data_IF_384667072480
#
_entry.id   IF_384667072480
#
_cell.length_a   1.000
_cell.length_b   1.000
_cell.length_c   1.000
_cell.angle_alpha   90.00
_cell.angle_beta   90.00
_cell.angle_gamma   90.00
#
_symmetry.space_group_name_H-M   'P 1'
#
loop_
_entity.id
_entity.type
_entity.pdbx_description
1 polymer ?
#
# COMPACT_ATOMS: atom_id res chain seq x y z
N UNK A 1 -19.54 1.39 -11.51
CA UNK A 1 -18.49 1.93 -11.47
C UNK A 1 -18.23 0.85 -10.60
N UNK A 2 -17.04 0.07 -10.18
CA UNK A 2 -17.09 -0.64 -9.37
C UNK A 2 -16.63 -0.99 -7.27
N UNK A 3 -16.89 -1.86 -7.27
CA UNK A 3 -17.43 -1.46 -5.27
C UNK A 3 -15.65 -1.19 -4.72
N UNK A 4 -15.72 -0.44 -3.87
CA UNK A 4 -14.59 -0.10 -3.42
C UNK A 4 -14.57 0.56 -1.64
N UNK A 5 -13.55 0.39 -1.39
CA UNK A 5 -13.35 0.48 0.12
C UNK A 5 -13.45 2.30 0.47
N UNK A 6 -14.68 2.64 1.16
CA UNK A 6 -14.67 4.32 2.13
C UNK A 6 -13.43 4.44 2.20
N UNK A 7 -12.17 4.08 2.36
CA UNK A 7 -10.95 4.45 2.87
C UNK A 7 -9.78 4.88 1.83
N UNK A 8 -10.49 4.72 0.33
CA UNK A 8 -9.95 5.18 -0.79
C UNK A 8 -10.09 6.61 -0.82
N UNK A 9 -8.60 7.02 -0.96
CA UNK A 9 -8.19 8.88 -1.42
C UNK A 9 -8.92 9.57 -2.21
N UNK A 10 -8.46 8.24 -3.48
CA UNK A 10 -9.20 8.56 -5.12
C UNK A 10 -9.65 6.91 -5.60
N UNK A 11 -10.53 7.03 -6.90
CA UNK A 11 -10.30 5.75 -7.65
C UNK A 11 -9.48 6.18 -9.04
N UNK A 12 -9.47 5.36 -9.45
CA UNK A 12 -8.64 5.40 -10.80
C UNK A 12 -8.32 4.35 -11.41
N UNK A 13 -9.87 3.96 -11.96
CA UNK A 13 -10.01 2.44 -12.35
C UNK A 13 -9.54 2.14 -13.50
N UNK A 14 -8.72 0.81 -13.51
CA UNK A 14 -7.27 0.37 -14.56
C UNK A 14 -8.16 -0.45 -15.52
N UNK A 15 -7.37 0.08 -17.08
CA UNK A 15 -7.90 -0.17 -18.16
C UNK A 15 -8.64 -2.03 -17.74
N UNK A 16 -9.75 -1.73 -18.52
CA UNK A 16 -10.36 -3.10 -18.87
C UNK A 16 -9.71 -4.35 -19.53
N UNK A 17 -8.47 -4.63 -19.96
CA UNK A 17 -7.63 -5.36 -20.93
C UNK A 17 -6.58 -5.75 -19.72
N UNK A 18 -6.73 -5.53 -18.18
CA UNK A 18 -5.72 -5.94 -16.99
C UNK A 18 -6.41 -6.32 -16.16
N UNK A 19 -7.72 -6.73 -16.34
CA UNK A 19 -8.19 -7.29 -14.67
C UNK A 19 -9.38 -8.42 -15.69
N UNK A 20 -10.02 -9.46 -15.04
CA UNK A 20 -11.53 -10.17 -15.46
C UNK A 20 -12.81 -9.48 -14.47
N UNK A 21 -13.38 -9.05 -15.14
CA UNK A 21 -14.85 -8.40 -15.01
C UNK A 21 -15.33 -9.09 -14.19
N UNK A 22 -15.66 -10.65 -13.69
CA UNK A 22 -16.34 -10.93 -12.47
C UNK A 22 -15.33 -12.12 -12.03
N UNK A 23 -15.72 -12.19 -10.65
CA UNK A 23 -14.68 -13.04 -9.84
C UNK A 23 -15.79 -14.24 -10.15
N UNK A 24 -15.18 -15.41 -10.15
CA UNK A 24 -15.91 -16.84 -10.03
C UNK A 24 -15.87 -17.42 -8.68
N UNK A 25 -15.34 -17.02 -7.66
CA UNK A 25 -15.14 -17.32 -6.22
C UNK A 25 -15.64 -16.20 -5.44
N UNK A 26 -15.88 -16.51 -3.70
CA UNK A 26 -16.15 -15.69 -2.97
C UNK A 26 -14.64 -15.38 -2.42
N UNK A 27 -14.66 -13.81 -1.89
CA UNK A 27 -13.45 -13.24 -1.42
C UNK A 27 -12.93 -13.81 0.01
N UNK A 28 -11.91 -14.57 0.36
CA UNK A 28 -11.56 -15.22 1.21
C UNK A 28 -9.93 -15.13 1.09
N UNK A 29 -9.23 -14.29 0.25
CA UNK A 29 -7.71 -14.08 1.07
C UNK A 29 -7.54 -12.69 1.00
N UNK A 30 -6.19 -12.49 1.05
CA UNK A 30 -5.78 -11.22 0.93
C UNK A 30 -3.92 -11.28 0.89
N UNK A 31 -3.52 -10.65 -0.68
CA UNK A 31 -2.45 -10.64 -0.83
C UNK A 31 -1.62 -9.49 -0.64
N UNK A 32 -1.10 -9.11 -0.57
CA UNK A 32 0.09 -7.41 -0.04
C UNK A 32 0.85 -7.80 -1.27
N UNK A 33 1.30 -7.24 -1.90
CA UNK A 33 2.13 -6.82 -3.08
C UNK A 33 3.50 -5.44 -2.61
N UNK A 34 4.17 -5.44 -3.18
CA UNK A 34 5.15 -3.61 -3.04
C UNK A 34 4.92 -3.76 -4.54
N UNK A 35 5.08 -2.43 -4.34
CA UNK A 35 5.38 -1.68 -6.50
C UNK A 35 6.46 -1.81 -6.61
N UNK A 36 7.54 -1.88 -5.73
CA UNK A 36 9.30 -2.18 -6.31
C UNK A 36 9.20 -0.70 -6.72
N UNK A 37 8.93 0.00 -5.88
CA UNK A 37 8.80 1.30 -5.78
C UNK A 37 8.90 2.24 -5.11
N UNK A 38 8.79 3.54 -4.89
CA UNK A 38 8.75 4.88 -4.24
C UNK A 38 7.62 5.76 -4.87
N UNK A 39 6.37 5.50 -4.92
CA UNK A 39 5.14 5.86 -5.81
C UNK A 39 4.41 6.13 -4.94
N UNK A 40 3.87 7.76 -5.63
CA UNK A 40 2.18 7.98 -4.68
C UNK A 40 1.31 7.18 -5.50
N UNK A 41 -0.46 7.37 -4.70
CA UNK A 41 -1.17 6.48 -5.02
C UNK A 41 -1.53 6.89 -6.11
N UNK A 42 -1.72 8.07 -6.89
CA UNK A 42 -2.01 8.84 -8.08
C UNK A 42 -0.91 7.74 -9.26
N UNK A 43 0.51 7.62 -8.84
CA UNK A 43 1.08 7.00 -9.55
C UNK A 43 0.83 5.43 -10.07
N UNK A 44 0.78 5.05 -8.59
CA UNK A 44 0.19 3.44 -8.74
C UNK A 44 -1.18 3.29 -9.43
N UNK A 45 -1.85 4.21 -9.90
CA UNK A 45 -3.03 4.23 -10.14
C UNK A 45 -2.92 4.28 -11.76
N UNK A 46 -1.77 5.02 -11.71
CA UNK A 46 -1.86 5.57 -13.72
C UNK A 46 -0.75 4.05 -14.35
N UNK A 47 -0.35 3.48 -13.65
CA UNK A 47 0.41 2.06 -14.11
C UNK A 47 -0.22 1.11 -14.57
N UNK A 48 -1.73 1.37 -13.96
CA UNK A 48 -2.77 0.00 -14.42
C UNK A 48 -4.12 0.82 -15.58
N UNK A 49 -3.56 1.68 -15.65
CA UNK A 49 -4.63 2.58 -16.48
C UNK A 49 -4.04 2.19 -18.15
N UNK A 50 -2.75 2.00 -18.17
CA UNK A 50 -2.03 1.61 -19.50
C UNK A 50 -2.77 0.31 -20.10
N UNK A 51 -3.32 0.12 -21.18
CA UNK A 51 -3.57 -1.19 -21.28
C UNK A 51 -2.47 -2.24 -21.86
N UNK A 52 -1.59 -2.08 -21.87
CA UNK A 52 -0.56 -2.86 -22.39
C UNK A 52 0.08 -3.07 -20.77
N UNK A 53 -0.42 -3.22 -20.13
CA UNK A 53 0.43 -3.37 -18.29
C UNK A 53 -0.19 -5.09 -18.44
N UNK A 54 -0.95 -5.41 -18.54
CA UNK A 54 -1.66 -6.66 -18.45
C UNK A 54 -1.28 -7.25 -17.17
N UNK A 55 -1.70 -6.63 -16.05
CA UNK A 55 -1.47 -6.67 -14.81
C UNK A 55 -2.61 -5.41 -14.19
N UNK A 56 -2.88 -5.55 -13.05
CA UNK A 56 -3.37 -5.22 -11.70
C UNK A 56 -3.53 -5.84 -10.51
N UNK A 57 -3.70 -4.34 -9.74
CA UNK A 57 -4.24 -4.97 -8.65
C UNK A 57 -5.68 -4.19 -8.03
N UNK A 58 -6.25 -5.06 -6.69
CA UNK A 58 -7.58 -4.04 -6.46
C UNK A 58 -7.29 -2.91 -5.38
N UNK A 59 -5.76 -2.45 -4.70
CA UNK A 59 -5.90 -1.36 -4.21
C UNK A 59 -4.12 -1.04 -4.16
N UNK A 60 -3.94 0.08 -4.42
CA UNK A 60 -2.65 0.65 -3.75
C UNK A 60 -2.49 1.85 -2.91
N UNK A 61 -1.97 1.94 -2.13
CA UNK A 61 -1.43 2.49 -1.11
C UNK A 61 0.12 3.43 -0.92
N UNK A 62 -0.15 4.56 -1.73
CA UNK A 62 1.22 5.35 -1.52
C UNK A 62 2.09 5.71 -0.41
N UNK A 63 3.34 6.36 -1.24
CA UNK A 63 3.93 6.60 0.12
C UNK A 63 4.02 7.80 0.87
N UNK A 64 2.70 8.11 0.74
CA UNK A 64 1.50 9.59 1.83
C UNK A 64 0.88 8.97 2.56
N UNK A 65 0.72 7.37 2.54
CA UNK A 65 -0.83 6.66 3.00
C UNK A 65 -1.76 6.19 2.50
N UNK A 66 -1.86 7.43 0.88
CA UNK A 66 -2.94 7.52 0.60
C UNK A 66 -3.36 6.19 -0.22
N UNK A 67 -4.66 6.16 -0.08
CA UNK A 67 -5.29 4.49 -1.15
C UNK A 67 -6.26 5.22 -2.04
N UNK A 68 -5.57 4.34 -3.24
CA UNK A 68 -6.21 4.23 -4.73
C UNK A 68 -6.85 2.68 -4.40
N UNK A 69 -8.30 3.01 -5.16
CA UNK A 69 -9.28 2.08 -5.54
C UNK A 69 -8.75 1.90 -6.98
N UNK A 70 -8.85 0.73 -7.75
CA UNK A 70 -7.78 0.56 -8.63
C UNK A 70 -8.48 -0.78 -9.71
N UNK A 71 -9.08 -1.62 -9.16
CA UNK A 71 -10.19 -2.96 -9.31
C UNK A 71 -11.39 -3.13 -8.57
N UNK A 72 -12.06 -2.83 -8.70
CA UNK A 72 -13.46 -2.84 -8.03
C UNK A 72 -13.30 -4.50 -7.47
N UNK A 73 -13.49 -4.88 -6.18
CA UNK A 73 -13.72 -5.87 -5.48
C UNK A 73 -14.65 -6.60 -6.19
N UNK A 74 -15.57 -7.17 -6.63
CA UNK A 74 -16.42 -7.62 -7.47
C UNK A 74 -15.79 -8.07 -8.76
N UNK A 75 -14.52 -7.74 -9.33
CA UNK A 75 -13.82 -7.97 -10.32
C UNK A 75 -12.69 -8.50 -9.58
N UNK A 76 -11.74 -9.87 -10.46
CA UNK A 76 -10.69 -10.32 -10.22
C UNK A 76 -9.27 -9.46 -10.78
N UNK A 77 -8.57 -8.54 -10.13
CA UNK A 77 -7.14 -8.61 -10.45
C UNK A 77 -6.35 -9.31 -11.27
N UNK A 78 -5.34 -8.59 -11.71
CA UNK A 78 -4.43 -9.75 -12.34
C UNK A 78 -2.94 -9.51 -11.19
N UNK A 79 -2.19 -9.87 -10.22
CA UNK A 79 -1.79 -9.62 -9.90
C UNK A 79 -0.65 -10.36 -9.27
N UNK A 80 -1.14 -12.04 -8.79
CA UNK A 80 -0.15 -13.10 -8.19
C UNK A 80 0.29 -14.39 -9.32
N UNK A 81 0.07 -13.74 -10.26
CA UNK A 81 0.29 -14.98 -11.40
C UNK A 81 -0.88 -16.05 -11.46
N UNK A 82 -1.73 -16.48 -10.52
CA UNK A 82 -2.32 -17.44 -9.99
C UNK A 82 -3.61 -16.89 -10.12
N UNK A 83 -4.53 -17.21 -10.82
CA UNK A 83 -5.86 -17.25 -11.33
C UNK A 83 -6.48 -17.78 -10.38
N UNK A 84 -6.53 -19.06 -9.79
CA UNK A 84 -7.22 -19.48 -8.53
C UNK A 84 -7.07 -18.63 -7.31
N UNK A 85 -5.86 -17.80 -7.25
CA UNK A 85 -5.59 -17.20 -6.15
C UNK A 85 -5.96 -15.89 -6.20
N UNK A 86 -6.21 -15.27 -7.06
CA UNK A 86 -6.86 -13.83 -7.59
C UNK A 86 -8.48 -13.88 -7.50
N UNK A 87 -8.54 -14.69 -7.73
CA UNK A 87 -10.03 -15.12 -8.09
C UNK A 87 -10.86 -15.33 -6.46
N UNK A 88 -10.33 -15.47 -5.49
CA UNK A 88 -10.61 -15.36 -4.14
C UNK A 88 -10.11 -14.24 -3.29
N UNK A 89 -8.90 -13.75 -4.03
CA UNK A 89 -7.86 -12.37 -2.64
C UNK A 89 -8.67 -10.90 -3.58
N UNK A 90 -8.54 -10.87 -2.58
CA UNK A 90 -7.96 -8.93 -2.34
C UNK A 90 -6.63 -8.46 -2.97
N UNK A 91 -6.43 -8.08 -3.59
CA UNK A 91 -4.73 -7.37 -3.44
C UNK A 91 -4.42 -6.26 -3.62
N UNK A 92 -3.47 -5.98 -3.01
CA UNK A 92 -2.68 -4.44 -2.65
C UNK A 92 -1.30 -4.29 -3.60
N UNK A 93 -0.88 -3.36 -3.58
CA UNK A 93 0.47 -2.45 -3.90
C UNK A 93 0.77 -1.69 -3.48
N UNK A 94 1.91 -2.19 -2.51
CA UNK A 94 1.96 -0.60 -1.33
C UNK A 94 3.58 -0.22 -1.96
N UNK A 95 3.86 0.93 -1.32
CA UNK A 95 4.81 1.54 -2.01
C UNK A 95 6.21 1.29 -1.03
N UNK A 96 7.05 1.18 -1.65
CA UNK A 96 8.39 1.13 -0.79
C UNK A 96 8.26 2.54 -0.07
N UNK A 97 9.30 2.53 0.67
CA UNK A 97 10.19 4.16 1.10
C UNK A 97 11.60 3.98 0.42
N UNK A 98 11.80 3.03 0.09
CA UNK A 98 13.56 3.11 -0.66
C UNK A 98 13.44 2.05 -1.48
N UNK A 99 14.37 2.11 -2.28
CA UNK A 99 14.66 1.11 -3.92
C UNK A 99 15.57 0.55 -3.48
N UNK A 100 15.22 -0.84 -3.78
CA UNK A 100 16.52 -1.95 -3.58
C UNK A 100 16.49 -2.10 -1.82
N UNK A 101 17.37 -3.18 -1.40
CA UNK A 101 17.96 -3.26 -0.24
C UNK A 101 16.78 -4.74 0.15
N UNK A 102 16.44 -4.74 1.15
CA UNK A 102 15.16 -5.21 2.02
C UNK A 102 13.85 -4.76 1.43
N UNK A 103 13.95 -3.55 0.53
CA UNK A 103 12.40 -2.86 0.26
C UNK A 103 11.73 -2.49 0.84
N UNK A 104 11.83 -2.01 1.96
CA UNK A 104 11.75 -0.82 3.05
C UNK A 104 10.35 -0.87 2.57
N UNK A 105 9.20 -0.82 3.56
CA UNK A 105 7.34 -0.01 3.52
C UNK A 105 7.49 0.74 5.13
N UNK A 106 7.43 2.38 4.40
CA UNK A 106 7.10 3.08 5.82
C UNK A 106 6.17 2.24 7.17
N UNK A 107 5.96 2.56 8.44
CA UNK A 107 5.16 2.31 9.02
C UNK A 107 3.48 2.77 8.92
N UNK A 108 3.49 4.21 8.24
CA UNK A 108 2.78 5.00 7.94
C UNK A 108 1.61 3.62 6.83
N UNK A 109 2.45 3.25 5.32
CA UNK A 109 1.94 2.91 5.14
C UNK A 109 1.52 1.22 5.25
N UNK A 110 2.02 0.53 6.19
CA UNK A 110 1.78 -0.77 6.64
C UNK A 110 0.72 -0.09 7.54
N UNK A 111 -0.10 0.97 8.31
CA UNK A 111 -1.01 0.42 9.05
C UNK A 111 -2.10 0.87 8.11
N UNK A 112 -1.80 1.51 7.14
CA UNK A 112 -2.97 1.85 6.20
C UNK A 112 -3.33 0.35 5.62
N UNK A 113 -2.28 -0.39 5.24
CA UNK A 113 -2.37 -1.72 4.53
C UNK A 113 -3.57 -2.51 5.71
N UNK A 114 -3.48 -2.71 7.10
CA UNK A 114 -3.75 -2.74 8.11
C UNK A 114 -5.11 -2.56 7.99
N UNK A 115 -5.36 -1.29 8.26
CA UNK A 115 -6.64 -0.43 8.49
C UNK A 115 -7.69 -1.30 6.81
N UNK A 116 -7.26 -1.07 5.52
CA UNK A 116 -7.94 -1.65 4.40
C UNK A 116 -8.18 -3.05 4.74
N UNK A 117 -7.33 -3.81 5.06
CA UNK A 117 -7.57 -5.26 5.51
C UNK A 117 -8.72 -5.40 5.92
N UNK A 118 -8.64 -4.85 7.23
CA UNK A 118 -9.93 -4.72 8.08
C UNK A 118 -11.23 -4.69 7.30
N UNK A 119 -11.17 -3.21 6.59
CA UNK A 119 -12.30 -2.91 6.14
C UNK A 119 -13.03 -3.71 5.28
N UNK A 120 -12.08 -4.30 4.21
CA UNK A 120 -12.21 -5.52 3.27
C UNK A 120 -13.01 -6.35 3.80
N UNK A 121 -12.45 -6.95 5.15
CA UNK A 121 -12.90 -8.15 6.03
C UNK A 121 -14.31 -7.82 5.88
N UNK A 122 -14.45 -6.78 6.84
CA UNK A 122 -15.89 -6.22 7.17
C UNK A 122 -17.38 -6.31 5.92
N UNK A 123 -16.63 -6.07 4.65
CA UNK A 123 -17.47 -6.41 3.66
C UNK A 123 -17.28 -7.21 2.84
N UNK A 124 -16.24 -8.17 3.13
CA UNK A 124 -16.55 -9.38 2.64
C UNK A 124 -16.23 -10.64 3.88
N UNK A 125 -17.16 -10.84 4.89
CA UNK A 125 -17.42 -11.32 6.29
C UNK A 125 -17.05 -13.84 5.54
N UNK A 126 -16.15 -13.30 4.20
CA UNK A 126 -16.50 -14.57 4.11
C UNK A 126 -15.45 -15.35 5.09
N UNK A 127 -14.38 -14.59 5.46
CA UNK A 127 -13.22 -15.14 6.56
C UNK A 127 -13.05 -14.56 7.59
N UNK A 128 -13.61 -14.93 8.99
CA UNK A 128 -13.64 -14.14 10.37
C UNK A 128 -12.22 -13.88 10.97
N UNK A 129 -11.21 -14.90 10.26
CA UNK A 129 -9.66 -15.13 11.14
C UNK A 129 -8.59 -15.57 9.88
N UNK A 130 -8.12 -14.80 9.28
CA UNK A 130 -6.77 -15.02 8.78
C UNK A 130 -5.57 -15.62 9.07
N UNK A 131 -4.99 -16.14 8.62
CA UNK A 131 -3.62 -17.27 8.81
C UNK A 131 -2.58 -16.68 7.62
N UNK A 132 -1.84 -16.58 8.09
CA UNK A 132 -0.52 -16.81 7.66
C UNK A 132 0.12 -17.86 7.96
N UNK A 133 0.20 -19.03 7.61
CA UNK A 133 0.98 -20.52 7.40
C UNK A 133 2.66 -20.08 6.59
N UNK A 134 2.87 -19.46 5.71
CA UNK A 134 3.88 -19.54 4.85
C UNK A 134 4.03 -19.82 3.50
N UNK A 135 2.57 -20.25 3.21
CA UNK A 135 1.94 -21.25 1.88
C UNK A 135 1.03 -20.89 1.42
N UNK A 136 0.32 -21.49 0.21
CA UNK A 136 -0.75 -20.95 -0.39
C UNK A 136 -2.01 -21.23 0.20
N UNK A 137 -2.17 -22.09 1.09
CA UNK A 137 -3.22 -22.83 1.61
C UNK A 137 -4.17 -21.60 2.64
N UNK A 138 -2.93 -20.90 3.46
CA UNK A 138 -3.46 -19.92 4.04
C UNK A 138 -4.20 -18.57 3.42
N UNK A 139 -4.89 -17.84 4.10
CA UNK A 139 -5.49 -16.98 3.60
C UNK A 139 -5.09 -15.41 3.47
N UNK A 140 -3.62 -15.26 4.21
CA UNK A 140 -2.95 -14.24 3.64
C UNK A 140 -1.77 -14.79 2.93
N UNK A 141 -1.80 -14.32 1.52
CA UNK A 141 -0.99 -15.41 0.33
C UNK A 141 0.00 -14.20 0.35
N UNK A 142 1.01 -14.58 -0.96
CA UNK A 142 2.19 -13.48 -1.20
C UNK A 142 2.72 -14.20 -2.42
N UNK A 143 2.71 -13.04 -3.67
CA UNK A 143 3.13 -13.42 -5.33
C UNK A 143 4.13 -14.46 -4.98
N UNK A 144 5.58 -14.77 -4.67
CA UNK A 144 6.02 -15.49 -4.54
C UNK A 144 5.73 -16.50 -3.80
N UNK A 145 4.66 -17.16 -4.08
CA UNK A 145 4.05 -18.29 -3.60
C UNK A 145 3.55 -18.97 -4.71
N UNK A 146 3.30 -18.24 -5.94
CA UNK A 146 2.15 -18.42 -7.23
C UNK A 146 3.47 -18.79 -8.20
N UNK A 147 4.66 -17.10 -8.41
CA UNK A 147 5.62 -17.17 -9.46
C UNK A 147 6.89 -16.66 -8.44
N UNK A 148 8.01 -16.57 -9.58
CA UNK A 148 9.71 -16.86 -9.64
C UNK A 148 9.68 -15.40 -9.43
N UNK A 149 9.74 -15.13 -8.64
CA UNK A 149 9.51 -13.13 -7.90
C UNK A 149 10.10 -13.25 -6.65
N UNK A 150 10.86 -11.81 -6.59
CA UNK A 150 10.94 -11.34 -5.34
C UNK A 150 10.06 -10.28 -4.59
N UNK A 151 8.93 -10.59 -5.23
CA UNK A 151 7.61 -9.93 -4.65
C UNK A 151 6.73 -10.61 -3.23
N UNK A 152 6.54 -10.29 -2.19
CA UNK A 152 6.38 -8.58 -2.18
C UNK A 152 7.66 -8.18 -1.26
N UNK A 153 8.90 -8.48 -1.71
CA UNK A 153 9.92 -8.26 -0.83
C UNK A 153 10.26 -8.46 0.41
N UNK A 154 11.88 -8.50 1.18
CA UNK A 154 12.10 -9.28 2.43
C UNK A 154 11.23 -8.71 3.08
N UNK A 155 11.21 -7.10 3.75
CA UNK A 155 10.63 -6.87 4.39
C UNK A 155 9.44 -7.33 5.03
N UNK A 156 8.13 -6.28 3.82
CA UNK A 156 7.13 -6.92 3.70
C UNK A 156 7.02 -8.44 4.05
N UNK A 157 7.36 -9.60 3.32
CA UNK A 157 7.56 -10.51 3.75
C UNK A 157 7.43 -11.10 5.19
N UNK A 158 8.54 -10.86 5.83
CA UNK A 158 8.75 -10.22 7.42
C UNK A 158 7.84 -9.41 8.00
N UNK A 159 7.23 -8.97 7.92
CA UNK A 159 5.73 -8.42 8.45
C UNK A 159 4.76 -9.39 8.56
N UNK A 160 4.35 -10.03 7.07
CA UNK A 160 2.82 -10.53 7.35
C UNK A 160 2.61 -10.93 8.12
N UNK A 161 3.43 -11.94 9.34
CA UNK A 161 2.74 -12.49 10.41
C UNK A 161 2.22 -11.37 11.16
N UNK A 162 2.45 -9.98 11.83
CA UNK A 162 2.54 -8.81 12.60
C UNK A 162 1.25 -8.49 12.02
N UNK A 163 1.21 -8.01 10.43
CA UNK A 163 -0.17 -7.57 9.77
C UNK A 163 -1.01 -8.89 10.20
N UNK A 164 -0.98 -10.03 9.94
CA UNK A 164 -1.87 -10.40 10.16
C UNK A 164 -2.29 -10.96 11.39
N UNK A 165 -1.66 -10.74 12.67
CA UNK A 165 -2.41 -10.80 14.01
C UNK A 165 -2.74 -9.34 14.13
N UNK A 166 -2.41 -8.40 13.48
CA UNK A 166 -2.52 -7.30 14.00
C UNK A 166 -4.54 -7.32 13.19
N UNK A 167 -4.73 -7.17 11.61
CA UNK A 167 -5.65 -7.62 11.35
C UNK A 167 -6.99 -8.58 12.18
N UNK A 168 -6.62 -9.45 12.88
CA UNK A 168 -7.40 -10.30 13.33
C UNK A 168 -7.83 -9.32 14.51
N UNK A 169 -7.09 -9.08 15.30
CA UNK A 169 -6.72 -8.65 16.18
C UNK A 169 -7.91 -6.80 15.94
N UNK A 170 -7.89 -5.90 15.35
CA UNK A 170 -8.56 -5.30 14.80
C UNK A 170 -10.17 -6.11 14.41
N UNK A 171 -10.55 -7.35 13.91
CA UNK A 171 -11.18 -7.42 13.54
C UNK A 171 -12.43 -8.37 14.79
N UNK A 172 -11.39 -8.51 15.63
CA UNK A 172 -12.22 -9.32 16.53
C UNK A 172 -12.74 -8.02 17.66
N UNK A 173 -12.20 -7.35 17.98
CA UNK A 173 -12.47 -6.05 18.72
C UNK A 173 -13.55 -5.10 18.14
N UNK A 174 -13.66 -4.83 16.58
CA UNK A 174 -14.26 -4.36 16.46
C UNK A 174 -13.93 -2.88 16.01
N UNK A 175 -12.70 -2.40 16.27
CA UNK A 175 -12.16 -1.07 15.92
C UNK A 175 -12.41 -0.73 15.14
N UNK A 176 -12.79 0.71 14.62
CA UNK A 176 -12.48 1.50 13.47
C UNK A 176 -11.28 1.94 13.28
N UNK A 177 -11.02 2.13 11.82
CA UNK A 177 -9.60 2.88 11.25
C UNK A 177 -9.07 3.15 11.90
N UNK A 178 -7.48 3.66 12.22
CA UNK A 178 -6.90 4.02 13.03
C UNK A 178 -6.36 5.80 12.41
N UNK A 179 -7.46 6.77 12.68
CA UNK A 179 -6.94 7.79 12.01
C UNK A 179 -5.99 8.21 11.94
N UNK A 180 -4.93 7.43 10.65
CA UNK A 180 -3.86 8.48 10.46
C UNK A 180 -3.91 9.69 10.73
N UNK A 181 -3.02 10.16 10.93
CA UNK A 181 -2.78 11.70 10.84
C UNK A 181 -2.94 12.12 9.49
N UNK A 182 -3.45 12.86 8.66
CA UNK A 182 -3.19 13.00 7.58
C UNK A 182 -2.43 13.49 7.18
N UNK A 183 -1.07 13.25 6.28
CA UNK A 183 0.00 13.61 5.89
C UNK A 183 -0.02 14.90 5.56
N UNK A 184 -0.31 16.31 5.95
CA UNK A 184 -0.76 17.21 4.92
C UNK A 184 0.48 17.07 4.30
N UNK A 185 -0.20 17.02 3.01
CA UNK A 185 0.30 17.71 1.56
C UNK A 185 1.04 18.85 2.13
N UNK A 186 2.97 18.57 1.84
CA UNK A 186 3.64 19.54 1.83
C UNK A 186 3.06 21.44 1.71
N UNK A 187 2.44 21.91 2.55
CA UNK A 187 1.81 23.12 1.74
C UNK A 187 3.33 23.74 1.05
N UNK A 188 2.96 24.39 0.07
CA UNK A 188 4.01 24.45 -0.70
C UNK A 188 4.53 26.00 0.05
N UNK A 189 6.27 25.50 0.51
CA UNK A 189 6.49 27.08 1.61
C UNK A 189 6.64 27.65 0.85
N UNK A 190 6.88 28.95 1.34
CA UNK A 190 6.74 30.48 1.04
C UNK A 190 8.13 30.89 1.65
N UNK A 191 8.84 31.86 0.61
CA UNK A 191 9.65 32.68 1.32
C UNK A 191 9.13 33.28 2.93
N UNK A 192 9.54 33.22 3.79
CA UNK A 192 9.35 34.13 4.99
C UNK A 192 8.35 33.24 6.63
N UNK A 193 8.50 31.76 5.49
CA UNK A 193 7.77 30.73 6.26
C UNK A 193 8.69 30.14 7.65
N UNK A 194 8.12 30.26 8.80
CA UNK A 194 8.82 29.49 10.41
C UNK A 194 8.71 28.03 10.00
N UNK A 195 9.40 27.30 9.41
CA UNK A 195 9.29 26.03 9.82
C UNK A 195 10.52 25.41 10.96
N UNK A 196 10.36 23.68 11.94
CA UNK A 196 11.08 23.23 12.68
C UNK A 196 12.14 22.12 12.03
N UNK A 197 12.82 22.10 12.35
CA UNK A 197 14.11 21.56 11.74
C UNK A 197 14.08 20.52 12.29
N UNK A 198 13.53 19.33 11.84
CA UNK A 198 13.50 18.15 12.89
C UNK A 198 14.81 17.12 12.48
N UNK A 199 15.70 17.61 11.43
CA UNK A 199 16.92 16.66 10.88
C UNK A 199 17.83 17.49 10.00
N UNK A 200 19.32 17.09 9.85
CA UNK A 200 19.88 17.52 8.86
C UNK A 200 20.69 15.95 8.02
N UNK A 201 20.96 16.01 7.37
CA UNK A 201 21.47 14.77 6.62
C UNK A 201 22.49 15.47 6.16
N UNK A 202 23.37 14.23 5.81
CA UNK A 202 25.06 15.04 5.20
C UNK A 202 24.98 14.85 3.65
N UNK A 203 23.56 14.53 3.01
CA UNK A 203 23.42 13.82 1.67
C UNK A 203 22.31 13.92 1.47
N UNK A 204 21.12 14.40 0.33
CA UNK A 204 19.85 14.52 0.44
C UNK A 204 19.58 12.85 0.31
N UNK A 205 20.31 12.12 -0.44
CA UNK A 205 20.29 10.04 -0.01
C UNK A 205 20.53 9.62 1.09
N UNK A 206 21.69 10.11 2.26
CA UNK A 206 21.46 9.95 3.00
C UNK A 206 20.43 9.63 4.21
N UNK A 207 20.85 8.63 4.52
CA UNK A 207 19.64 7.91 6.36
C UNK A 207 20.85 8.59 7.45
N UNK A 208 22.40 9.10 7.14
CA UNK A 208 23.28 9.59 8.67
C UNK A 208 22.53 11.14 8.75
N UNK A 209 21.73 10.52 9.86
CA UNK A 209 21.14 11.89 10.59
C UNK A 209 21.95 12.50 11.34
N UNK A 210 22.18 14.21 11.69
CA UNK A 210 22.44 14.77 12.46
C UNK A 210 21.67 15.52 13.03
N UNK A 211 21.83 16.08 14.28
CA UNK A 211 21.27 17.08 14.96
C UNK A 211 21.38 18.06 14.81
N UNK A 212 20.04 18.90 14.54
CA UNK A 212 20.48 20.31 14.02
C UNK A 212 20.56 21.19 15.09
N UNK A 213 21.55 22.17 15.46
CA UNK A 213 22.23 22.96 16.41
C UNK A 213 21.00 23.98 16.24
N UNK A 214 19.99 24.45 15.48
CA UNK A 214 18.80 24.82 15.68
C UNK A 214 17.51 23.73 15.60
N UNK A 215 16.63 24.40 16.31
CA UNK A 215 15.17 23.47 15.85
C UNK A 215 14.21 23.96 14.91
N UNK A 216 14.67 25.35 14.84
CA UNK A 216 13.25 26.35 14.29
C UNK A 216 14.16 27.12 13.11
N UNK A 217 13.70 27.54 11.94
CA UNK A 217 14.45 28.50 11.51
C UNK A 217 13.03 29.47 10.29
N UNK A 218 13.48 30.61 9.87
CA UNK A 218 12.58 31.37 8.63
C UNK A 218 13.31 31.24 7.30
N UNK A 219 12.17 30.25 6.54
CA UNK A 219 12.55 30.41 5.08
C UNK A 219 13.06 31.67 4.38
N UNK A 220 14.38 31.48 3.89
CA UNK A 220 14.52 32.65 3.30
C UNK A 220 14.96 32.87 1.70
N UNK A 221 15.28 31.54 1.51
CA UNK A 221 15.05 31.01 -0.02
C UNK A 221 14.64 29.76 -0.08
N UNK A 222 14.18 29.42 -1.20
CA UNK A 222 13.55 28.74 -2.43
C UNK A 222 14.18 27.77 -3.26
N UNK A 223 14.83 26.97 -3.30
CA UNK A 223 15.94 26.58 -4.50
C UNK A 223 14.83 25.55 -5.61
N UNK A 224 14.26 25.85 -6.59
CA UNK A 224 13.45 24.79 -7.10
C UNK A 224 14.46 22.82 -7.36
N UNK A 225 14.43 22.16 -7.06
CA UNK A 225 14.83 20.98 -6.71
C UNK A 225 14.88 20.85 -8.34
N UNK A 226 16.51 20.43 -9.24
CA UNK A 226 16.69 19.76 -10.31
C UNK A 226 15.94 18.52 -10.70
#
# INVERSE_FOLDING_TARGET
MGTFSKLCDLIMEASPSNYTAKRNNTIKKQTPHHVAGVLTAEQIGRIFQNPNRKASANYGIGIDGKIVGIVGEESRAWTSSSPSNDHQAITYEVSNDQVGGDWHISDLCIERLIDLMVDVQKRNPNTTHYIYDGTSNGTITRHNMFAATTCPGSYLQSKLPYITEQVNKRIKEGTAPVEVPTVQTPTKRKVGDVVTVTGIFVASNSTNRLNPARTSGKITKIIAGA
#
